data_IF_745014094558
#
_entry.id   IF_745014094558
#
_cell.length_a   1.000
_cell.length_b   1.000
_cell.length_c   1.000
_cell.angle_alpha   90.00
_cell.angle_beta   90.00
_cell.angle_gamma   90.00
#
_symmetry.space_group_name_H-M   'P 1'
#
loop_
_entity.id
_entity.type
_entity.pdbx_description
1 polymer ?
#
# COMPACT_ATOMS: atom_id res chain seq x y z
N UNK A 1 19.32 12.18 20.11
CA UNK A 1 18.62 11.61 19.23
C UNK A 1 17.16 12.70 19.16
N UNK A 2 17.36 13.48 18.52
CA UNK A 2 15.76 14.21 18.43
C UNK A 2 14.15 13.59 18.06
N UNK A 3 13.37 13.70 18.76
CA UNK A 3 12.28 13.51 18.98
C UNK A 3 11.68 14.23 17.88
N UNK A 4 10.97 14.16 16.95
CA UNK A 4 10.48 15.08 16.14
C UNK A 4 9.26 14.53 15.78
N UNK A 5 8.29 15.57 17.16
CA UNK A 5 6.57 15.18 16.76
C UNK A 5 6.16 15.37 15.49
N UNK A 6 5.44 14.23 15.13
CA UNK A 6 4.50 14.83 13.93
C UNK A 6 2.96 15.42 14.04
N UNK A 7 2.29 16.30 13.39
CA UNK A 7 1.35 16.94 13.64
C UNK A 7 0.15 15.81 13.87
N UNK A 8 -0.63 16.07 14.88
CA UNK A 8 -1.66 15.05 14.90
C UNK A 8 -2.59 14.98 13.44
N UNK A 9 -2.81 15.92 12.64
CA UNK A 9 -3.44 15.85 11.78
C UNK A 9 -2.87 14.77 10.16
N UNK A 10 -1.35 14.47 10.49
CA UNK A 10 -0.98 14.03 9.14
C UNK A 10 -0.93 12.36 10.22
N UNK A 11 -0.88 12.84 11.72
CA UNK A 11 -0.68 11.24 12.07
C UNK A 11 -1.76 10.61 11.46
N UNK A 12 -3.26 11.20 11.83
CA UNK A 12 -4.17 10.49 12.11
C UNK A 12 -4.66 10.10 10.32
N UNK A 13 -4.17 10.77 9.49
CA UNK A 13 -4.03 10.69 7.91
C UNK A 13 -3.42 9.51 7.68
N UNK A 14 -2.13 9.20 8.34
CA UNK A 14 -1.65 8.53 7.78
C UNK A 14 -2.08 6.91 8.11
N UNK A 15 -2.29 7.21 9.78
CA UNK A 15 -2.73 6.06 10.64
C UNK A 15 -4.21 5.50 10.05
N UNK A 16 -5.45 6.07 9.42
CA UNK A 16 -6.57 5.94 8.86
C UNK A 16 -6.12 5.23 7.06
N UNK A 17 -5.59 5.89 6.76
CA UNK A 17 -5.15 5.38 5.19
C UNK A 17 -4.18 4.14 5.39
N UNK A 18 -3.07 4.33 6.00
CA UNK A 18 -2.63 2.90 6.22
C UNK A 18 -3.42 1.52 6.62
N UNK A 19 -4.00 2.02 7.68
CA UNK A 19 -5.26 0.99 7.99
C UNK A 19 -5.83 0.10 7.16
N UNK A 20 -6.61 1.09 6.70
CA UNK A 20 -7.46 0.80 5.29
C UNK A 20 -7.07 0.11 4.64
N UNK A 21 -5.95 0.51 3.88
CA UNK A 21 -5.10 -0.26 3.13
C UNK A 21 -4.55 -1.38 3.44
N UNK A 22 -3.90 -1.52 4.90
CA UNK A 22 -3.49 -2.87 5.19
C UNK A 22 -4.70 -4.02 4.95
N UNK A 23 -5.79 -3.44 5.63
CA UNK A 23 -6.98 -3.89 5.69
C UNK A 23 -7.24 -4.80 4.40
N UNK A 24 -7.93 -3.62 3.31
CA UNK A 24 -7.95 -4.32 2.03
C UNK A 24 -7.39 -5.45 1.15
N UNK A 25 -5.96 -4.53 1.40
CA UNK A 25 -4.77 -6.02 1.09
C UNK A 25 -4.82 -6.92 1.74
N UNK A 26 -5.01 -6.89 2.98
CA UNK A 26 -5.04 -8.49 3.59
C UNK A 26 -6.90 -9.05 2.57
N UNK A 27 -7.84 -8.53 2.88
CA UNK A 27 -8.34 -9.56 1.93
C UNK A 27 -8.22 -9.88 0.49
N UNK A 28 -7.75 -9.03 -0.27
CA UNK A 28 -7.54 -9.79 -1.36
C UNK A 28 -6.41 -10.54 -1.29
N UNK A 29 -5.40 -10.34 -0.73
CA UNK A 29 -4.21 -11.29 -0.31
C UNK A 29 -4.46 -12.58 -0.32
N UNK A 30 -5.62 -12.60 1.32
CA UNK A 30 -6.30 -13.81 1.57
C UNK A 30 -7.13 -14.33 0.06
N UNK A 31 -8.18 -13.98 -0.42
CA UNK A 31 -8.76 -14.33 -1.81
C UNK A 31 -7.45 -15.28 -2.64
N UNK A 32 -6.26 -14.74 -3.13
CA UNK A 32 -4.95 -15.30 -3.45
C UNK A 32 -4.89 -16.38 -3.16
N UNK A 33 -4.44 -16.54 -2.41
CA UNK A 33 -4.02 -17.55 -1.25
C UNK A 33 -5.12 -19.06 -1.14
N UNK A 34 -6.45 -18.01 -1.07
CA UNK A 34 -7.89 -19.56 -1.49
C UNK A 34 -7.74 -19.94 -2.98
N UNK A 35 -7.37 -19.00 -3.79
CA UNK A 35 -7.58 -19.05 -4.92
C UNK A 35 -6.41 -20.36 -5.54
N UNK A 36 -5.27 -20.32 -4.87
CA UNK A 36 -4.04 -21.30 -5.15
C UNK A 36 -4.15 -22.95 -4.38
N UNK A 37 -4.81 -22.50 -2.59
CA UNK A 37 -5.07 -23.80 -2.08
C UNK A 37 -6.56 -24.53 -2.90
N UNK A 38 -7.40 -23.80 -3.28
CA UNK A 38 -8.17 -24.61 -4.22
C UNK A 38 -8.19 -24.92 -5.44
N UNK A 39 -6.99 -25.39 -5.76
CA UNK A 39 -6.43 -25.23 -7.22
C UNK A 39 -6.97 -24.63 -8.48
N UNK A 40 -7.73 -23.83 -8.19
CA UNK A 40 -8.11 -23.00 -9.50
C UNK A 40 -7.23 -22.18 -10.29
N UNK A 41 -6.29 -21.75 -9.41
CA UNK A 41 -5.42 -21.38 -10.36
C UNK A 41 -3.79 -22.22 -9.97
N UNK A 42 -2.42 -22.41 -10.52
CA UNK A 42 -1.65 -22.81 -10.05
C UNK A 42 -0.63 -21.53 -9.15
N UNK A 43 -0.58 -20.43 -9.46
CA UNK A 43 -0.27 -19.37 -9.06
C UNK A 43 -0.78 -18.08 -9.04
N UNK A 44 -1.00 -17.32 -8.10
CA UNK A 44 -1.53 -16.15 -7.86
C UNK A 44 -1.06 -14.95 -7.77
N UNK A 45 -0.76 -14.12 -8.43
CA UNK A 45 0.08 -12.61 -8.27
C UNK A 45 -0.03 -12.17 -7.45
N UNK A 46 -1.54 -12.01 -7.12
CA UNK A 46 -1.89 -11.10 -6.05
C UNK A 46 -1.39 -11.22 -4.86
N UNK A 47 -1.05 -12.52 -4.04
CA UNK A 47 -0.27 -13.58 -2.89
C UNK A 47 0.97 -12.69 -3.09
N UNK A 48 1.88 -12.20 -3.71
CA UNK A 48 3.18 -11.69 -3.48
C UNK A 48 2.56 -9.94 -3.58
N UNK A 49 2.09 -9.27 -4.85
CA UNK A 49 1.79 -8.55 -4.66
C UNK A 49 0.81 -7.40 -3.55
N UNK A 50 0.18 -8.39 -2.88
CA UNK A 50 -0.82 -7.45 -2.15
C UNK A 50 -0.01 -7.82 -0.45
N UNK A 51 0.99 -9.03 -0.28
CA UNK A 51 1.72 -9.12 0.42
C UNK A 51 2.70 -7.61 0.65
N UNK A 52 3.24 -7.16 -0.70
CA UNK A 52 4.17 -5.85 -0.26
C UNK A 52 2.97 -4.56 0.13
N UNK A 53 1.97 -4.51 0.25
CA UNK A 53 0.94 -3.69 0.77
C UNK A 53 0.58 -3.90 2.11
N UNK A 54 0.82 -5.07 2.45
CA UNK A 54 0.30 -5.40 4.18
C UNK A 54 1.41 -4.83 4.60
N UNK A 55 3.07 -5.03 3.99
CA UNK A 55 4.09 -5.06 4.67
C UNK A 55 4.35 -3.11 4.88
N UNK A 56 4.19 -2.47 3.60
CA UNK A 56 4.25 -1.56 3.84
C UNK A 56 3.55 0.04 4.14
N UNK A 57 2.43 -0.91 4.22
CA UNK A 57 0.89 -0.40 5.11
C UNK A 57 1.45 -0.39 6.70
N UNK A 58 1.82 -1.98 7.30
CA UNK A 58 2.67 -2.19 8.60
C UNK A 58 3.61 -1.00 8.99
N UNK A 59 4.48 -0.91 8.33
CA UNK A 59 5.50 0.34 8.52
C UNK A 59 5.22 1.39 8.60
N UNK A 60 4.03 2.17 7.64
CA UNK A 60 3.09 3.00 7.89
C UNK A 60 2.74 3.53 9.26
N UNK A 61 1.60 2.45 9.81
CA UNK A 61 1.52 2.17 11.33
C UNK A 61 2.34 2.45 12.36
N UNK A 62 3.75 1.55 11.69
CA UNK A 62 4.61 1.57 12.69
C UNK A 62 5.16 3.18 13.25
N UNK A 63 5.25 3.70 11.66
CA UNK A 63 6.03 5.37 11.81
C UNK A 63 5.19 6.12 12.45
N UNK A 64 3.71 5.92 12.74
CA UNK A 64 3.19 6.87 13.62
C UNK A 64 3.15 6.60 14.85
N UNK A 65 3.59 5.89 15.94
CA UNK A 65 4.30 5.73 16.96
C UNK A 65 5.11 6.45 17.55
N UNK A 66 4.64 7.20 18.75
CA UNK A 66 5.17 7.72 19.60
C UNK A 66 7.14 8.00 19.79
N UNK A 67 7.63 6.96 19.41
CA UNK A 67 9.07 6.49 19.87
C UNK A 67 9.49 6.16 18.58
N UNK A 68 9.47 5.94 17.29
CA UNK A 68 9.66 5.60 16.02
C UNK A 68 10.50 6.07 15.43
N UNK A 69 11.77 5.95 14.74
CA UNK A 69 12.68 6.51 14.55
C UNK A 69 12.71 6.93 13.03
N UNK A 70 13.03 7.63 12.67
CA UNK A 70 13.30 8.58 11.34
C UNK A 70 13.41 7.32 10.69
N UNK A 71 13.77 6.00 10.18
CA UNK A 71 14.13 4.97 9.78
C UNK A 71 12.77 4.36 8.84
N UNK A 72 11.94 4.31 9.96
CA UNK A 72 10.79 3.88 10.11
C UNK A 72 9.97 4.97 9.06
N UNK A 73 10.15 6.06 9.12
CA UNK A 73 9.55 7.23 8.08
C UNK A 73 9.73 6.87 6.66
N UNK A 74 11.12 6.77 6.59
CA UNK A 74 11.94 7.01 4.99
C UNK A 74 11.40 5.52 4.44
N UNK A 75 11.78 4.09 5.32
CA UNK A 75 10.63 2.94 5.22
C UNK A 75 9.82 2.74 4.10
N UNK A 76 8.48 3.66 5.34
CA UNK A 76 7.47 4.23 4.76
C UNK A 76 7.32 4.48 2.86
N UNK A 77 8.08 6.23 3.27
CA UNK A 77 7.99 6.52 1.86
C UNK A 77 8.63 6.18 0.53
N UNK A 78 9.95 5.22 0.99
CA UNK A 78 10.13 4.32 -0.08
C UNK A 78 9.58 3.13 -0.44
N UNK A 79 8.56 2.42 0.31
CA UNK A 79 7.98 0.93 0.31
C UNK A 79 6.47 1.31 -0.57
N UNK A 80 6.04 1.76 0.24
CA UNK A 80 4.82 2.13 -0.26
C UNK A 80 4.06 2.30 -1.43
N UNK A 81 4.46 3.49 -2.29
CA UNK A 81 4.80 3.81 -3.43
C UNK A 81 4.78 2.74 -4.40
N UNK A 82 5.86 2.09 -4.53
CA UNK A 82 6.32 1.02 -5.05
C UNK A 82 5.31 -0.35 -5.00
N UNK A 83 4.75 -0.48 -3.75
CA UNK A 83 3.68 -1.54 -3.37
C UNK A 83 2.49 -1.60 -4.10
N UNK A 84 2.36 0.03 -4.20
CA UNK A 84 1.21 0.09 -5.05
C UNK A 84 1.21 0.14 -6.29
N UNK A 85 2.13 0.60 -6.97
CA UNK A 85 2.61 0.24 -7.74
C UNK A 85 2.65 -1.13 -8.73
N UNK A 86 2.98 -2.06 -7.67
CA UNK A 86 3.10 -3.59 -8.03
C UNK A 86 1.89 -3.74 -8.83
N UNK A 87 1.25 -3.52 -7.10
CA UNK A 87 -0.40 -4.22 -7.42
C UNK A 87 -1.17 -3.78 -8.56
N UNK A 88 -0.83 -2.63 -8.84
CA UNK A 88 -1.79 -1.77 -10.00
C UNK A 88 -1.31 -2.40 -11.79
N UNK A 89 -0.03 -2.64 -11.81
CA UNK A 89 0.78 -3.18 -12.61
C UNK A 89 0.01 -4.42 -12.60
N UNK A 90 -0.07 -5.51 -11.72
CA UNK A 90 -0.51 -7.27 -11.61
C UNK A 90 -2.46 -6.93 -12.27
N UNK A 91 -2.64 -5.63 -11.72
CA UNK A 91 -4.35 -5.26 -12.82
C UNK A 91 -4.12 -4.77 -14.13
N UNK A 92 -3.44 -4.29 -14.12
CA UNK A 92 -2.70 -4.05 -15.60
C UNK A 92 -2.65 -5.27 -16.29
N UNK A 93 -1.78 -5.89 -15.78
CA UNK A 93 -1.94 -7.53 -16.78
C UNK A 93 -3.15 -8.49 -16.48
N UNK A 94 -3.90 -8.37 -15.55
CA UNK A 94 -5.09 -8.55 -15.84
C UNK A 94 -6.14 -7.85 -16.45
N UNK A 95 -6.04 -6.87 -17.17
CA UNK A 95 -6.60 -6.02 -18.48
C UNK A 95 -6.17 -6.93 -19.70
N UNK A 96 -5.04 -6.59 -20.24
CA UNK A 96 -4.07 -6.86 -21.35
C UNK A 96 -4.54 -8.87 -20.97
N UNK A 97 -4.72 -9.70 -20.41
CA UNK A 97 -4.73 -11.32 -20.86
C UNK A 97 -6.05 -11.50 -20.28
N UNK A 98 -6.92 -11.15 -19.94
CA UNK A 98 -8.30 -11.77 -20.09
C UNK A 98 -9.30 -10.45 -20.96
N UNK A 99 -10.16 -11.63 -21.59
CA UNK A 99 -11.13 -10.79 -22.20
C UNK A 99 -12.37 -10.17 -22.45
N UNK A 100 -12.73 -10.74 -21.19
CA UNK A 100 -14.14 -10.78 -20.30
C UNK A 100 -14.39 -8.97 -19.98
N UNK A 101 -15.03 -8.18 -20.71
CA UNK A 101 -15.43 -6.76 -20.56
C UNK A 101 -15.36 -6.45 -18.86
N UNK A 102 -16.50 -7.21 -17.81
CA UNK A 102 -16.47 -7.15 -16.84
C UNK A 102 -15.63 -6.89 -15.96
N UNK A 103 -14.57 -7.65 -16.19
CA UNK A 103 -13.18 -8.30 -15.50
C UNK A 103 -12.50 -7.10 -15.79
N UNK A 104 -12.45 -6.44 -16.99
CA UNK A 104 -10.92 -5.45 -17.23
C UNK A 104 -12.01 -4.43 -16.86
N UNK A 105 -13.14 -4.14 -16.66
CA UNK A 105 -12.93 -2.71 -15.77
C UNK A 105 -12.86 -2.76 -14.50
N UNK A 106 -13.17 -4.09 -13.68
CA UNK A 106 -13.05 -3.85 -12.61
C UNK A 106 -11.32 -4.19 -12.13
N UNK A 107 -10.82 -4.03 -13.28
CA UNK A 107 -9.22 -4.46 -12.75
C UNK A 107 -8.77 -3.20 -13.42
N UNK A 108 -9.32 -2.23 -14.43
CA UNK A 108 -8.81 -0.80 -14.67
C UNK A 108 -9.06 0.09 -13.52
N UNK A 109 -10.33 -0.52 -12.65
CA UNK A 109 -10.47 0.88 -11.47
C UNK A 109 -9.62 0.30 -10.63
N UNK A 110 -9.34 -1.06 -10.40
CA UNK A 110 -8.47 -1.53 -9.39
C UNK A 110 -6.66 -0.99 -9.61
N UNK A 111 -6.71 -0.77 -10.52
CA UNK A 111 -5.73 -0.21 -11.05
C UNK A 111 -5.06 1.02 -10.66
N UNK A 112 -6.06 2.04 -10.82
CA UNK A 112 -6.10 3.17 -10.79
C UNK A 112 -6.18 3.45 -9.56
N UNK A 113 -7.44 3.31 -8.73
CA UNK A 113 -7.46 3.07 -6.72
C UNK A 113 -5.88 3.19 -6.38
N UNK A 114 -5.15 1.61 -6.54
CA UNK A 114 -4.14 1.95 -6.19
C UNK A 114 -2.56 2.23 -6.68
N UNK A 115 -2.58 3.27 -7.67
CA UNK A 115 -1.65 3.91 -8.18
C UNK A 115 -2.03 5.53 -7.75
N UNK A 116 -3.50 5.81 -7.77
CA UNK A 116 -3.75 6.75 -6.98
C UNK A 116 -3.38 6.93 -5.59
N UNK A 117 -3.38 5.79 -4.65
CA UNK A 117 -3.57 5.25 -3.35
C UNK A 117 -2.16 5.60 -3.07
N UNK A 118 -0.54 4.86 -3.74
CA UNK A 118 0.30 4.83 -4.03
C UNK A 118 0.94 6.27 -3.68
N UNK A 119 -0.01 7.39 -4.76
CA UNK A 119 0.63 8.53 -4.88
C UNK A 119 0.38 9.22 -3.44
N UNK A 120 -0.88 9.13 -3.34
CA UNK A 120 -1.20 10.16 -1.73
C UNK A 120 -0.33 9.81 -0.58
N UNK A 121 -0.10 8.23 -0.62
CA UNK A 121 0.80 7.68 0.14
C UNK A 121 2.12 8.41 0.43
N UNK A 122 2.84 8.41 -0.89
CA UNK A 122 3.78 9.21 -0.85
C UNK A 122 3.90 10.68 -0.37
N UNK A 123 2.46 11.43 -0.72
CA UNK A 123 2.52 12.79 -0.58
C UNK A 123 2.67 12.80 0.84
N UNK A 124 1.66 11.92 1.52
CA UNK A 124 1.46 12.03 2.90
C UNK A 124 3.55 11.80 3.38
N UNK A 125 4.00 10.89 3.14
CA UNK A 125 5.26 10.65 3.56
C UNK A 125 6.50 11.91 3.23
N UNK A 126 5.94 12.37 2.01
CA UNK A 126 7.08 14.05 1.74
C UNK A 126 6.42 15.22 2.79
N UNK A 127 5.13 15.14 3.08
CA UNK A 127 4.83 16.11 4.16
C UNK A 127 5.63 16.41 5.60
N UNK A 128 5.68 14.69 5.69
CA UNK A 128 6.35 14.29 7.09
C UNK A 128 7.80 14.84 7.17
N UNK A 129 8.21 14.50 6.43
CA UNK A 129 9.98 14.55 6.11
C UNK A 129 10.26 16.18 6.11
N UNK A 130 9.45 17.27 5.53
CA UNK A 130 9.72 18.65 5.50
C UNK A 130 9.17 18.91 7.19
N UNK A 131 8.93 18.81 7.75
CA UNK A 131 8.27 19.32 8.81
C UNK A 131 9.75 18.58 9.61
N UNK A 132 10.53 17.48 9.15
CA UNK A 132 11.65 17.19 10.39
C UNK A 132 12.75 18.31 9.69
N UNK A 133 12.68 18.77 8.63
CA UNK A 133 13.63 19.90 8.30
C UNK A 133 13.81 21.42 8.56
N UNK A 134 12.60 21.72 9.59
CA UNK A 134 12.56 23.26 10.03
C UNK A 134 12.77 22.91 11.46
N UNK A 135 13.21 21.97 11.94
CA UNK A 135 13.69 21.92 13.39
C UNK A 135 15.32 20.97 13.60
#
# INVERSE_FOLDING_TARGET
FSICKMPDSVRSQVQAFCGVSCATAFVFWAWAIYNMVSKKVPFDLGCISFATVIASSAVGLISTLPSTSRVWRDAHFHTYFPSCSFVSVNYVLGVVLVAKTGFRVYCTTAALAWLLGGLYGRKLGALWRQEDCLR
#
